data_IF_645344855860
#
_entry.id   IF_645344855860
#
_cell.length_a   1.000
_cell.length_b   1.000
_cell.length_c   1.000
_cell.angle_alpha   90.00
_cell.angle_beta   90.00
_cell.angle_gamma   90.00
#
_symmetry.space_group_name_H-M   'P 1'
#
loop_
_entity.id
_entity.type
_entity.pdbx_description
1 polymer ?
#
# COMPACT_ATOMS: atom_id res chain seq x y z
N UNK A 1 10.33 11.22 3.25
CA UNK A 1 10.00 10.90 4.77
C UNK A 1 10.54 12.27 5.72
N UNK A 2 11.02 12.78 5.42
CA UNK A 2 11.35 14.01 6.32
C UNK A 2 9.77 14.94 6.40
N UNK A 3 9.05 15.34 5.79
CA UNK A 3 7.99 15.92 5.34
C UNK A 3 6.96 15.12 5.87
N UNK A 4 6.81 13.94 5.61
CA UNK A 4 5.42 12.55 6.33
C UNK A 4 6.07 12.66 8.12
N UNK A 5 7.46 12.74 8.38
CA UNK A 5 7.73 12.12 9.75
C UNK A 5 6.65 11.80 10.81
N UNK A 6 6.24 12.87 11.27
CA UNK A 6 4.57 13.09 12.28
C UNK A 6 3.79 11.60 11.99
N UNK A 7 3.29 11.83 11.02
CA UNK A 7 2.52 10.72 10.16
C UNK A 7 2.64 9.37 10.89
N UNK A 8 4.30 9.30 10.14
CA UNK A 8 4.96 7.83 10.59
C UNK A 8 5.35 7.47 11.32
N UNK A 9 5.74 8.48 12.42
CA UNK A 9 6.72 8.33 13.32
C UNK A 9 7.99 8.19 13.26
N UNK A 10 8.38 8.50 12.19
CA UNK A 10 10.01 8.05 11.14
C UNK A 10 10.95 8.73 12.32
N UNK A 11 11.63 7.43 12.48
CA UNK A 11 13.49 7.71 13.00
C UNK A 11 14.73 7.04 12.00
N UNK A 12 15.49 7.75 12.93
CA UNK A 12 16.60 7.50 11.71
C UNK A 12 17.83 6.93 12.44
N UNK A 13 18.62 5.88 12.50
CA UNK A 13 20.24 6.04 12.57
C UNK A 13 21.21 6.32 11.59
N UNK A 14 22.35 6.14 11.74
CA UNK A 14 23.68 5.64 10.86
C UNK A 14 23.88 4.31 11.34
N UNK A 15 24.08 2.78 10.48
CA UNK A 15 24.62 1.94 11.26
C UNK A 15 25.50 1.68 9.95
N UNK A 16 27.05 1.50 10.43
CA UNK A 16 27.95 0.91 9.83
C UNK A 16 27.87 1.73 8.21
N UNK A 17 27.42 3.14 8.43
CA UNK A 17 28.21 3.85 6.46
C UNK A 17 26.29 4.07 5.79
N UNK A 18 26.10 2.70 6.86
CA UNK A 18 24.33 2.88 5.85
C UNK A 18 22.88 3.67 7.12
N UNK A 19 22.26 4.50 5.96
CA UNK A 19 20.84 5.40 6.74
C UNK A 19 20.17 4.15 6.82
N UNK A 20 19.78 4.44 8.48
CA UNK A 20 18.30 2.88 8.30
C UNK A 20 17.89 4.36 8.98
N UNK A 21 16.06 3.92 8.44
CA UNK A 21 14.89 4.37 8.65
C UNK A 21 13.69 4.12 8.90
N UNK A 22 13.18 4.02 10.10
CA UNK A 22 12.68 2.94 11.01
C UNK A 22 10.99 3.56 10.98
N UNK A 23 10.07 3.40 10.54
CA UNK A 23 8.74 4.28 10.89
C UNK A 23 7.59 3.67 11.08
N UNK A 24 6.17 3.64 11.65
CA UNK A 24 5.21 3.20 11.91
C UNK A 24 4.09 2.84 10.46
N UNK A 25 4.13 1.42 9.76
CA UNK A 25 3.08 1.17 8.97
C UNK A 25 1.93 1.98 9.12
N UNK A 26 1.38 2.68 8.05
CA UNK A 26 0.22 3.30 7.75
C UNK A 26 -1.00 2.56 8.57
N UNK A 27 -1.90 2.73 9.31
CA UNK A 27 -2.82 2.17 9.94
C UNK A 27 -2.53 1.00 11.21
N UNK A 28 -1.34 1.21 11.30
CA UNK A 28 -1.40 -0.12 12.58
C UNK A 28 0.18 0.80 13.31
N UNK A 29 0.47 -0.14 14.55
CA UNK A 29 1.45 -0.08 15.72
C UNK A 29 2.23 -0.62 14.92
N UNK A 30 2.23 -1.24 14.24
CA UNK A 30 3.46 -2.27 13.54
C UNK A 30 5.04 -1.12 12.36
N UNK A 31 5.91 -1.72 13.25
CA UNK A 31 7.12 -1.33 12.98
C UNK A 31 7.80 -1.41 11.25
N UNK A 32 8.15 -0.36 10.49
CA UNK A 32 8.53 -1.42 9.22
C UNK A 32 10.05 -0.26 9.20
N UNK A 33 11.06 -0.73 8.02
CA UNK A 33 12.13 -0.49 8.14
C UNK A 33 12.09 -0.34 6.53
N UNK A 34 12.78 1.03 6.64
CA UNK A 34 13.02 0.73 4.84
C UNK A 34 14.64 0.52 4.16
N UNK A 35 14.37 0.09 3.06
CA UNK A 35 16.21 -0.82 2.55
C UNK A 35 17.26 0.38 2.97
N UNK A 36 17.64 0.20 3.86
CA UNK A 36 19.34 0.38 4.10
C UNK A 36 20.19 1.56 3.12
N UNK A 37 19.97 3.30 3.28
CA UNK A 37 20.72 3.60 2.16
C UNK A 37 22.29 3.77 2.18
N UNK A 38 23.09 3.58 1.50
CA UNK A 38 24.56 3.86 1.51
C UNK A 38 25.46 3.10 0.42
N UNK A 39 26.25 2.63 0.98
CA UNK A 39 27.38 2.22 -0.13
C UNK A 39 27.45 0.52 -0.06
N UNK A 40 27.66 -0.08 -0.79
CA UNK A 40 28.12 -1.45 -0.68
C UNK A 40 26.74 -2.80 -0.13
N UNK A 41 27.14 -3.79 0.57
CA UNK A 41 25.87 -4.72 0.55
C UNK A 41 25.00 -4.71 2.01
N UNK A 42 23.97 -3.81 1.85
CA UNK A 42 23.46 -3.41 2.92
C UNK A 42 22.74 -4.50 3.81
N UNK A 43 22.77 -6.23 3.43
CA UNK A 43 22.66 -7.17 4.20
C UNK A 43 23.68 -7.19 5.11
N UNK A 44 24.61 -7.05 5.43
CA UNK A 44 25.63 -7.29 6.55
C UNK A 44 24.95 -6.34 7.67
N UNK A 45 24.14 -5.24 7.74
CA UNK A 45 23.77 -4.54 9.30
C UNK A 45 22.44 -5.13 9.30
N UNK A 46 21.41 -5.95 8.26
CA UNK A 46 20.27 -6.80 8.72
C UNK A 46 20.42 -6.93 10.30
N UNK A 47 21.42 -7.80 10.46
CA UNK A 47 21.01 -8.34 11.76
C UNK A 47 21.05 -7.64 13.46
N UNK A 48 21.73 -6.32 12.77
CA UNK A 48 21.20 -5.10 13.81
C UNK A 48 19.98 -4.79 13.60
N UNK A 49 19.31 -4.24 12.34
CA UNK A 49 17.78 -4.29 12.33
C UNK A 49 17.20 -5.25 13.02
N UNK A 50 17.59 -6.40 12.70
CA UNK A 50 16.39 -7.65 13.33
C UNK A 50 16.51 -7.54 14.56
N UNK A 51 18.05 -7.63 15.37
CA UNK A 51 17.59 -6.96 16.90
C UNK A 51 16.59 -5.62 17.38
N UNK A 52 17.07 -4.89 16.54
CA UNK A 52 15.90 -3.64 16.73
C UNK A 52 14.25 -3.96 16.60
N UNK A 53 14.31 -4.70 15.91
CA UNK A 53 12.69 -4.93 15.58
C UNK A 53 11.85 -5.98 16.38
N UNK A 54 13.07 -7.01 16.92
CA UNK A 54 12.70 -8.34 17.58
C UNK A 54 12.79 -7.49 19.49
N UNK A 55 13.16 -6.03 19.42
CA UNK A 55 13.05 -5.55 21.05
C UNK A 55 11.73 -4.94 20.79
N UNK A 56 10.94 -4.75 19.57
CA UNK A 56 9.72 -4.31 20.19
C UNK A 56 8.92 -5.49 19.84
N UNK A 57 9.08 -6.47 19.46
CA UNK A 57 8.31 -7.76 19.38
C UNK A 57 7.98 -7.81 18.26
N UNK A 58 8.38 -7.57 17.39
CA UNK A 58 7.70 -7.41 15.74
C UNK A 58 9.05 -8.42 15.10
N UNK A 59 8.22 -9.13 13.88
CA UNK A 59 9.41 -9.36 12.95
C UNK A 59 9.96 -7.98 11.94
N UNK A 60 11.25 -8.36 11.51
CA UNK A 60 11.87 -7.92 10.33
C UNK A 60 11.14 -7.53 9.25
N UNK A 61 10.61 -5.99 8.80
CA UNK A 61 9.41 -5.84 7.68
C UNK A 61 10.53 -4.77 7.01
N UNK A 62 11.07 -4.96 5.86
CA UNK A 62 11.53 -3.40 5.10
C UNK A 62 10.68 -3.59 3.80
N UNK A 63 10.94 -2.15 3.67
CA UNK A 63 10.18 -1.80 2.26
C UNK A 63 10.79 -0.51 1.50
N UNK A 64 10.75 -0.48 0.30
CA UNK A 64 11.01 0.20 -0.44
C UNK A 64 12.36 -0.77 -1.52
N UNK A 65 12.27 -1.97 -0.97
CA UNK A 65 13.04 -2.81 -1.87
C UNK A 65 13.49 -2.64 -3.14
N UNK A 66 14.42 -2.36 -3.64
CA UNK A 66 15.23 -2.25 -5.15
C UNK A 66 15.17 -3.96 -5.90
N UNK A 67 14.89 -4.13 -6.91
CA UNK A 67 15.40 -5.32 -7.71
C UNK A 67 16.62 -5.83 -7.07
N UNK A 68 17.82 -5.20 -7.16
CA UNK A 68 18.99 -5.61 -6.29
C UNK A 68 18.92 -6.06 -4.97
N UNK A 69 18.50 -5.53 -4.23
CA UNK A 69 18.05 -5.60 -3.00
C UNK A 69 16.98 -6.30 -2.51
N UNK A 70 16.18 -7.16 -3.81
CA UNK A 70 15.68 -8.51 -3.44
C UNK A 70 16.60 -9.19 -3.53
N UNK A 71 17.22 -9.26 -4.92
CA UNK A 71 18.39 -10.33 -5.35
C UNK A 71 19.12 -11.11 -4.05
N UNK A 72 19.65 -9.26 -3.35
CA UNK A 72 20.83 -9.75 -2.27
C UNK A 72 20.08 -10.57 -1.39
N UNK A 73 18.90 -10.43 -0.56
CA UNK A 73 18.23 -11.02 0.43
C UNK A 73 17.63 -12.12 -0.23
N UNK A 74 17.31 -12.70 -1.14
CA UNK A 74 16.70 -13.77 -1.62
C UNK A 74 18.15 -14.58 -1.69
N UNK A 75 18.96 -14.40 -2.04
CA UNK A 75 21.07 -14.98 -1.67
C UNK A 75 20.99 -15.15 -0.42
N UNK A 76 20.61 -14.61 0.52
CA UNK A 76 21.45 -14.41 1.83
C UNK A 76 20.53 -15.22 2.47
N UNK A 77 18.86 -15.32 2.75
CA UNK A 77 18.04 -15.60 3.57
C UNK A 77 17.32 -16.65 2.59
N UNK A 78 16.83 -16.76 1.57
CA UNK A 78 16.21 -17.88 0.64
C UNK A 78 15.00 -18.14 1.33
N UNK A 79 14.04 -18.87 1.91
CA UNK A 79 13.07 -19.62 2.00
C UNK A 79 12.56 -18.71 3.65
N UNK A 80 13.42 -18.28 4.14
CA UNK A 80 13.39 -17.67 5.78
C UNK A 80 12.92 -16.60 5.78
N UNK A 81 12.46 -15.51 4.00
CA UNK A 81 12.19 -14.00 3.84
C UNK A 81 11.39 -14.09 2.94
N UNK A 82 9.80 -13.75 3.25
CA UNK A 82 8.84 -13.42 2.14
C UNK A 82 9.08 -12.26 1.50
N UNK A 83 9.23 -12.25 -0.20
CA UNK A 83 9.18 -11.15 -1.14
C UNK A 83 7.91 -10.68 -1.90
N UNK A 84 7.34 -9.82 -2.01
CA UNK A 84 6.16 -9.28 -2.74
C UNK A 84 6.60 -8.02 -3.10
N UNK A 85 5.89 -7.53 -4.27
CA UNK A 85 6.08 -6.63 -5.10
C UNK A 85 4.38 -5.68 -5.82
N UNK A 86 3.84 -5.11 -3.92
CA UNK A 86 2.70 -4.40 -4.38
C UNK A 86 2.84 -3.31 -6.10
N UNK A 87 1.86 -3.44 -6.73
CA UNK A 87 1.60 -2.81 -7.60
C UNK A 87 0.95 -1.37 -7.26
N UNK A 88 0.46 -1.43 -6.12
CA UNK A 88 -0.18 0.14 -6.04
C UNK A 88 1.48 1.20 -4.92
N UNK A 89 2.41 0.25 -4.85
CA UNK A 89 3.40 1.35 -4.90
C UNK A 89 4.57 1.45 -5.51
N UNK A 90 4.27 1.16 -7.16
CA UNK A 90 5.12 1.23 -8.15
C UNK A 90 5.45 2.98 -8.29
N UNK A 91 6.31 3.59 -8.61
CA UNK A 91 6.68 4.92 -9.06
C UNK A 91 6.88 5.02 -10.46
N UNK A 92 6.10 5.69 -11.11
CA UNK A 92 5.56 6.41 -12.58
C UNK A 92 7.07 7.13 -12.75
N UNK A 93 7.76 6.80 -13.42
CA UNK A 93 8.51 7.33 -14.04
C UNK A 93 8.52 7.50 -15.64
N UNK A 94 8.66 8.81 -16.25
CA UNK A 94 8.59 9.39 -17.41
C UNK A 94 9.80 10.29 -18.34
N UNK A 95 9.89 10.03 -19.31
CA UNK A 95 11.09 10.89 -20.10
C UNK A 95 10.72 12.56 -19.68
N UNK A 96 11.46 13.33 -19.21
CA UNK A 96 11.86 14.56 -19.22
C UNK A 96 10.85 15.00 -20.86
N UNK A 97 11.57 14.65 -21.84
CA UNK A 97 11.24 15.01 -22.94
C UNK A 97 10.31 14.72 -23.82
N UNK A 98 10.06 13.77 -23.04
CA UNK A 98 8.20 13.33 -23.64
C UNK A 98 7.22 14.30 -22.87
N UNK A 99 7.49 14.36 -21.75
CA UNK A 99 6.70 15.58 -21.16
C UNK A 99 6.34 17.36 -21.96
N UNK A 100 7.80 17.31 -22.07
CA UNK A 100 7.85 18.48 -22.69
C UNK A 100 7.39 18.73 -24.31
N UNK A 101 8.02 17.73 -24.69
CA UNK A 101 7.54 17.97 -26.64
C UNK A 101 5.93 17.35 -26.72
N UNK A 102 5.77 16.25 -25.86
CA UNK A 102 4.31 15.60 -26.10
C UNK A 102 4.19 14.96 -27.52
N UNK A 103 4.68 14.40 -27.77
CA UNK A 103 4.83 14.24 -29.40
C UNK A 103 4.13 12.54 -29.74
N UNK A 104 3.57 12.86 -31.17
CA UNK A 104 2.59 11.26 -31.09
C UNK A 104 1.27 11.61 -30.78
N UNK A 105 0.65 10.25 -31.62
CA UNK A 105 -0.92 10.30 -31.65
C UNK A 105 -1.21 10.29 -30.02
N UNK A 106 -0.34 9.62 -28.88
CA UNK A 106 -0.96 9.40 -28.24
C UNK A 106 -0.98 10.43 -26.87
N UNK A 107 -0.22 11.25 -27.11
CA UNK A 107 -0.19 12.48 -26.89
C UNK A 107 -1.05 13.16 -27.10
N UNK A 108 -2.01 12.97 -28.50
CA UNK A 108 -3.24 14.10 -28.58
C UNK A 108 -3.80 14.47 -27.43
N UNK A 109 -4.58 13.90 -27.04
CA UNK A 109 -5.32 13.88 -25.45
C UNK A 109 -4.55 15.15 -24.75
N UNK A 110 -3.33 14.69 -24.62
CA UNK A 110 -2.89 16.00 -23.67
C UNK A 110 -2.29 17.67 -24.18
N UNK A 111 -1.83 17.21 -25.42
CA UNK A 111 -1.97 18.40 -25.88
C UNK A 111 -3.30 19.48 -26.41
N UNK A 112 -4.44 18.45 -26.67
CA UNK A 112 -5.42 19.11 -26.46
C UNK A 112 -5.94 19.93 -25.61
N UNK A 113 -5.50 19.21 -24.18
CA UNK A 113 -5.82 20.03 -23.08
C UNK A 113 -5.10 21.37 -22.77
N UNK A 114 -3.77 20.96 -23.33
CA UNK A 114 -2.97 22.21 -23.17
C UNK A 114 -3.51 23.70 -24.35
N UNK A 115 -3.75 23.25 -25.73
CA UNK A 115 -4.07 24.21 -26.75
C UNK A 115 -5.79 24.55 -25.91
N UNK A 116 -6.42 24.26 -24.83
CA UNK A 116 -7.75 24.59 -24.80
C UNK A 116 -7.42 25.64 -24.05
N UNK A 117 -6.20 25.13 -22.79
CA UNK A 117 -6.09 26.43 -21.61
C UNK A 117 -5.46 27.42 -22.31
N UNK A 118 -4.33 27.33 -23.29
CA UNK A 118 -4.08 28.78 -24.69
C UNK A 118 -4.88 29.33 -24.97
N UNK A 119 -6.08 28.83 -25.39
CA UNK A 119 -7.20 29.53 -26.10
C UNK A 119 -7.74 30.48 -25.15
N UNK A 120 -8.44 29.62 -23.75
CA UNK A 120 -9.26 29.96 -22.57
C UNK A 120 -8.52 31.32 -21.98
N UNK A 121 -7.24 30.86 -21.69
CA UNK A 121 -6.28 31.53 -20.56
C UNK A 121 -5.08 32.44 -21.08
N UNK A 122 -5.57 33.59 -22.49
CA UNK A 122 -4.11 33.80 -22.99
C UNK A 122 -2.93 35.01 -22.00
N UNK A 123 -3.51 35.29 -21.11
CA UNK A 123 -2.85 36.07 -19.73
C UNK A 123 -1.79 35.21 -19.06
N UNK A 124 -1.91 33.55 -19.30
CA UNK A 124 -1.19 32.92 -18.40
C UNK A 124 0.03 32.91 -18.72
N UNK A 125 0.83 33.03 -16.95
CA UNK A 125 2.27 33.05 -17.29
C UNK A 125 3.02 32.20 -16.63
N UNK A 126 4.20 31.63 -16.78
CA UNK A 126 4.46 30.52 -15.97
C UNK A 126 6.28 31.17 -15.03
N UNK A 127 6.28 31.08 -13.78
CA UNK A 127 7.21 31.64 -13.21
C UNK A 127 7.96 30.45 -11.96
N UNK A 128 9.33 30.33 -11.74
CA UNK A 128 9.75 29.12 -10.41
C UNK A 128 8.77 29.77 -8.99
N UNK A 129 8.97 28.65 -8.33
CA UNK A 129 8.40 29.44 -7.08
C UNK A 129 9.94 29.50 -6.32
N UNK A 130 9.61 29.98 -5.47
CA UNK A 130 10.04 31.34 -4.67
C UNK A 130 9.75 31.11 -3.10
N UNK A 131 10.56 31.11 -2.54
CA UNK A 131 10.55 31.03 -1.04
C UNK A 131 9.34 32.67 -0.57
N UNK A 132 9.53 33.46 -1.28
CA UNK A 132 9.00 34.84 -1.15
C UNK A 132 7.11 34.47 -1.24
N UNK A 133 6.88 33.53 -2.33
CA UNK A 133 5.37 33.00 -2.61
C UNK A 133 4.61 32.19 -2.35
N UNK A 134 5.39 31.17 -1.32
CA UNK A 134 4.98 29.98 -0.92
C UNK A 134 3.57 30.27 0.09
N UNK A 135 3.25 31.58 0.72
CA UNK A 135 1.91 32.19 0.94
C UNK A 135 0.66 32.24 -0.08
N UNK A 136 0.82 32.18 -1.53
CA UNK A 136 0.16 31.86 -2.46
C UNK A 136 -0.14 30.87 -2.67
N UNK A 137 0.76 29.78 -2.82
CA UNK A 137 0.18 28.35 -2.70
C UNK A 137 -0.14 27.48 -1.73
N UNK A 138 -0.12 28.21 -0.54
CA UNK A 138 -0.78 27.95 0.99
C UNK A 138 -2.44 28.26 0.36
N UNK A 139 -2.54 29.69 0.05
CA UNK A 139 -3.97 30.17 -0.19
C UNK A 139 -4.50 28.93 -1.61
N UNK A 140 -4.07 29.01 -2.37
CA UNK A 140 -4.59 27.70 -3.35
C UNK A 140 -4.75 26.59 -2.79
N UNK A 141 -3.47 26.19 -1.93
CA UNK A 141 -3.94 24.73 -1.32
C UNK A 141 -5.36 24.98 -0.33
N UNK A 142 -5.52 25.80 0.04
CA UNK A 142 -6.88 26.10 1.10
C UNK A 142 -7.98 26.15 0.68
N UNK A 143 -8.03 27.31 -0.56
CA UNK A 143 -8.97 27.03 -1.32
C UNK A 143 -9.55 25.19 -2.06
N UNK A 144 -8.43 24.81 -2.75
CA UNK A 144 -8.68 23.56 -3.34
C UNK A 144 -9.32 22.51 -2.39
N UNK A 145 -9.06 22.26 -0.88
CA UNK A 145 -9.51 22.25 0.37
C UNK A 145 -10.75 22.50 0.45
N UNK A 146 -11.43 23.42 0.47
CA UNK A 146 -12.83 24.58 0.82
C UNK A 146 -13.62 23.69 -0.18
N UNK A 147 -12.94 23.82 -1.57
CA UNK A 147 -14.36 23.36 -2.61
C UNK A 147 -14.49 21.92 -2.57
N UNK A 148 -13.68 21.16 -1.93
CA UNK A 148 -13.87 19.06 -2.03
C UNK A 148 -14.64 19.27 -0.57
N UNK A 149 -15.58 19.90 0.13
CA UNK A 149 -15.81 19.81 1.25
C UNK A 149 -15.54 20.13 2.52
N UNK A 150 -14.43 20.76 2.11
CA UNK A 150 -13.55 20.51 3.63
C UNK A 150 -12.46 19.19 4.01
N UNK A 151 -11.41 19.59 4.70
CA UNK A 151 -10.48 18.14 4.62
C UNK A 151 -10.88 17.65 5.69
N UNK A 152 -12.01 16.42 5.51
CA UNK A 152 -12.18 15.42 6.91
C UNK A 152 -11.61 14.48 6.76
N UNK A 153 -10.54 13.92 5.56
CA UNK A 153 -10.22 12.88 5.31
C UNK A 153 -8.90 12.54 6.13
N UNK A 154 -8.44 11.59 6.90
CA UNK A 154 -7.45 11.77 7.51
C UNK A 154 -5.73 11.86 6.40
N UNK A 155 -5.90 11.24 4.87
CA UNK A 155 -4.72 11.09 4.15
C UNK A 155 -4.41 12.50 3.52
N UNK A 156 -6.06 13.38 2.89
CA UNK A 156 -5.41 14.33 3.16
C UNK A 156 -5.19 15.95 3.83
N UNK A 157 -5.60 15.65 5.30
CA UNK A 157 -4.87 15.73 6.24
C UNK A 157 -3.36 15.71 6.77
N UNK A 158 -3.08 14.87 6.17
CA UNK A 158 -2.26 14.06 6.73
C UNK A 158 -0.94 14.95 5.08
N UNK A 159 -1.34 15.02 3.95
CA UNK A 159 -0.91 15.39 3.30
C UNK A 159 -0.36 16.94 3.12
N UNK A 160 -1.49 17.58 3.82
CA UNK A 160 -1.73 18.83 4.16
C UNK A 160 -0.14 19.37 5.25
N UNK A 161 -0.45 18.63 6.06
CA UNK A 161 0.79 18.09 6.94
C UNK A 161 2.16 18.77 6.38
N UNK A 162 2.51 17.62 5.79
CA UNK A 162 3.35 17.40 4.66
C UNK A 162 4.06 18.43 3.63
N UNK A 163 2.92 19.27 3.43
CA UNK A 163 3.09 20.47 2.30
C UNK A 163 3.55 21.31 3.31
N UNK A 164 3.50 21.68 4.25
CA UNK A 164 3.62 22.80 5.06
C UNK A 164 4.99 22.91 5.54
N UNK A 165 5.23 21.57 6.34
CA UNK A 165 6.28 21.09 6.65
C UNK A 165 7.55 21.47 5.27
N UNK A 166 7.18 20.71 4.01
CA UNK A 166 8.11 21.10 2.92
C UNK A 166 8.24 22.66 2.56
N UNK A 167 7.14 23.07 2.70
CA UNK A 167 7.51 24.84 2.68
C UNK A 167 7.97 25.65 3.79
N UNK A 168 8.24 24.69 4.91
CA UNK A 168 8.81 25.61 5.88
C UNK A 168 10.83 25.05 5.52
N UNK A 169 10.98 23.99 5.73
CA UNK A 169 12.28 23.75 4.77
C UNK A 169 12.44 23.51 3.22
N UNK A 170 11.84 24.69 2.53
CA UNK A 170 12.18 24.50 1.43
C UNK A 170 13.44 24.44 0.78
N UNK A 171 14.09 25.60 0.95
CA UNK A 171 15.76 25.98 0.73
C UNK A 171 16.37 24.73 1.41
N UNK A 172 16.32 24.24 2.60
CA UNK A 172 17.00 23.34 3.01
C UNK A 172 16.81 22.27 2.98
N UNK A 173 15.92 21.44 2.37
CA UNK A 173 15.79 20.57 1.58
C UNK A 173 15.75 20.68 -0.27
N UNK A 174 16.83 21.82 -0.68
CA UNK A 174 16.92 22.02 -1.74
C UNK A 174 15.57 21.57 -3.14
N UNK A 175 14.23 22.12 -2.30
CA UNK A 175 13.10 21.81 -3.38
C UNK A 175 13.40 22.94 -4.91
N UNK A 176 12.77 22.45 -5.58
CA UNK A 176 12.56 23.49 -6.84
C UNK A 176 11.07 23.48 -7.13
N UNK A 177 10.53 24.17 -7.49
CA UNK A 177 9.29 24.45 -8.22
C UNK A 177 8.91 25.43 -9.16
N UNK A 178 7.23 25.24 -9.45
CA UNK A 178 7.02 25.84 -10.40
C UNK A 178 5.29 26.38 -9.97
N UNK A 179 5.05 27.90 -10.74
CA UNK A 179 3.37 28.53 -10.36
C UNK A 179 3.12 28.46 -11.86
N UNK A 180 1.73 28.68 -12.00
CA UNK A 180 1.46 28.94 -13.10
C UNK A 180 0.08 30.24 -12.98
N UNK A 181 0.16 30.94 -13.49
CA UNK A 181 -1.02 32.25 -13.40
C UNK A 181 -1.73 32.19 -14.43
N UNK A 182 -3.00 32.66 -14.04
CA UNK A 182 -3.50 33.66 -15.22
C UNK A 182 -4.54 35.19 -14.86
N UNK A 183 -3.23 35.43 -15.50
CA UNK A 183 -3.79 37.17 -14.93
C UNK A 183 -2.65 37.01 -13.82
N UNK A 184 -3.42 38.05 -12.28
CA UNK A 184 -2.62 37.87 -11.13
C UNK A 184 -3.05 36.40 -10.08
N UNK A 185 -4.02 35.68 -10.51
CA UNK A 185 -4.57 34.23 -9.74
C UNK A 185 -3.43 33.46 -9.86
N UNK A 186 -3.07 32.86 -9.18
CA UNK A 186 -2.18 31.77 -8.73
C UNK A 186 -3.26 30.23 -9.28
N UNK A 187 -3.03 29.73 -10.38
CA UNK A 187 -3.66 28.21 -10.51
C UNK A 187 -3.43 27.40 -10.62
N UNK A 188 -2.11 26.88 -10.21
CA UNK A 188 -1.23 26.22 -10.36
C UNK A 188 -0.02 25.72 -9.24
N UNK A 189 0.48 24.96 -8.50
CA UNK A 189 1.91 24.54 -8.55
C UNK A 189 2.23 23.32 -8.41
N UNK A 190 3.68 23.47 -8.32
CA UNK A 190 4.11 22.17 -8.37
C UNK A 190 5.51 22.06 -7.94
N UNK A 191 6.10 20.98 -6.90
CA UNK A 191 7.70 21.04 -6.59
C UNK A 191 8.20 19.70 -6.35
N UNK A 192 9.32 19.13 -6.47
CA UNK A 192 9.80 18.58 -5.76
C UNK A 192 11.56 18.50 -5.84
N UNK A 193 12.21 17.81 -5.98
CA UNK A 193 13.48 17.38 -5.78
C UNK A 193 14.21 16.66 -6.64
N UNK A 194 15.70 17.17 -7.02
CA UNK A 194 16.66 15.43 -7.36
C UNK A 194 16.54 14.73 -6.37
N UNK A 195 16.11 13.57 -6.87
CA UNK A 195 16.16 11.98 -6.65
C UNK A 195 17.86 11.39 -6.42
N UNK A 196 18.79 11.78 -8.06
CA UNK A 196 20.13 11.65 -8.17
C UNK A 196 19.94 12.16 -9.64
N UNK A 197 21.25 12.62 -9.95
CA UNK A 197 22.11 12.98 -11.08
C UNK A 197 21.12 13.16 -12.21
N UNK A 198 19.97 11.95 -12.53
CA UNK A 198 19.39 12.06 -13.61
C UNK A 198 17.80 11.84 -13.72
N UNK A 199 17.58 11.90 -12.25
CA UNK A 199 16.28 11.80 -11.75
C UNK A 199 15.61 12.76 -10.68
N UNK A 200 14.46 13.88 -11.46
CA UNK A 200 13.82 14.43 -10.55
C UNK A 200 12.31 14.03 -10.15
N UNK A 201 12.42 14.24 -8.71
CA UNK A 201 11.04 13.69 -7.35
C UNK A 201 9.99 14.54 -7.74
N UNK A 202 8.90 14.46 -8.33
CA UNK A 202 8.07 15.50 -8.21
C UNK A 202 7.01 15.26 -6.85
N UNK A 203 7.10 15.65 -5.68
CA UNK A 203 6.76 15.42 -4.26
C UNK A 203 5.00 15.83 -4.40
N UNK A 204 4.43 16.88 -4.70
CA UNK A 204 3.45 17.99 -5.04
C UNK A 204 3.35 18.51 -6.24
N UNK A 205 1.76 18.15 -6.83
CA UNK A 205 1.31 19.13 -8.10
C UNK A 205 -0.01 19.28 -7.51
N UNK A 206 -0.38 20.93 -7.05
CA UNK A 206 -1.67 21.22 -7.08
C UNK A 206 -2.65 21.87 -7.78
N UNK A 207 -3.85 21.63 -8.30
CA UNK A 207 -4.01 22.54 -9.44
C UNK A 207 -5.61 23.13 -9.37
N UNK A 208 -6.09 24.22 -9.34
CA UNK A 208 -7.48 24.87 -9.61
C UNK A 208 -8.20 24.02 -10.55
N UNK A 209 -9.06 22.95 -10.09
CA UNK A 209 -9.70 21.92 -11.81
C UNK A 209 -10.68 23.22 -12.47
N UNK A 210 -11.16 24.58 -12.02
CA UNK A 210 -12.00 25.51 -12.80
C UNK A 210 -11.40 25.65 -13.84
N UNK A 211 -9.96 25.96 -14.19
CA UNK A 211 -8.99 26.49 -15.04
C UNK A 211 -8.75 25.12 -15.93
N UNK A 212 -9.73 24.49 -17.01
CA UNK A 212 -9.57 23.69 -17.97
C UNK A 212 -8.02 23.76 -18.75
N UNK A 213 -7.59 22.25 -18.37
CA UNK A 213 -6.03 21.81 -18.90
C UNK A 213 -5.07 22.50 -18.31
N UNK A 214 -5.45 22.64 -16.79
CA UNK A 214 -4.37 23.77 -15.57
C UNK A 214 -3.22 22.31 -15.65
N UNK A 215 -3.57 20.96 -15.58
CA UNK A 215 -2.68 19.95 -14.89
C UNK A 215 -1.91 19.81 -15.79
N UNK A 216 -2.19 19.88 -17.24
CA UNK A 216 -1.43 19.44 -18.28
C UNK A 216 -0.46 20.84 -19.08
N UNK A 217 -0.88 21.68 -18.59
CA UNK A 217 -0.37 23.20 -18.71
C UNK A 217 1.15 23.31 -17.42
N UNK A 218 0.77 23.03 -16.07
CA UNK A 218 1.61 23.35 -15.57
C UNK A 218 2.61 21.85 -15.70
N UNK A 219 2.31 20.40 -15.49
CA UNK A 219 3.26 19.66 -15.62
C UNK A 219 4.31 19.88 -17.12
N UNK A 220 3.85 20.22 -18.06
CA UNK A 220 4.78 20.62 -18.85
C UNK A 220 5.88 21.54 -19.12
N UNK A 221 4.93 22.70 -18.15
CA UNK A 221 5.94 24.12 -18.47
C UNK A 221 7.00 23.89 -16.93
N UNK A 222 6.55 23.11 -16.44
CA UNK A 222 7.73 22.72 -14.96
C UNK A 222 8.86 21.66 -16.03
N UNK A 223 8.24 20.27 -16.34
CA UNK A 223 9.26 20.19 -16.95
C UNK A 223 10.34 20.71 -18.14
N UNK A 224 9.34 21.58 -18.92
CA UNK A 224 10.53 22.71 -19.46
C UNK A 224 11.92 23.46 -18.69
N UNK A 225 11.82 23.54 -17.65
CA UNK A 225 12.61 24.21 -16.70
C UNK A 225 13.84 23.59 -16.08
N UNK A 226 13.23 22.30 -15.91
CA UNK A 226 14.27 21.69 -15.80
C UNK A 226 15.22 21.03 -16.40
N UNK A 227 17.23 21.15 -15.83
CA UNK A 227 18.08 21.19 -17.08
C UNK A 227 17.98 20.12 -17.89
N UNK A 228 18.68 19.78 -18.62
CA UNK A 228 18.60 18.90 -19.78
C UNK A 228 19.10 17.89 -18.99
N UNK A 229 20.00 17.71 -18.03
CA UNK A 229 20.79 16.65 -17.31
C UNK A 229 19.48 15.75 -16.80
N UNK A 230 18.72 16.12 -16.25
CA UNK A 230 17.51 15.58 -15.87
C UNK A 230 16.75 14.93 -16.86
N UNK A 231 16.90 13.50 -17.02
CA UNK A 231 16.63 12.71 -18.35
C UNK A 231 14.71 12.30 -17.41
N UNK A 232 14.64 11.75 -16.47
CA UNK A 232 13.23 10.97 -15.90
C UNK A 232 12.60 12.12 -15.00
N UNK A 233 11.53 11.98 -15.12
CA UNK A 233 10.48 12.88 -13.98
C UNK A 233 10.01 11.77 -13.33
N UNK A 234 9.74 11.38 -11.58
CA UNK A 234 9.41 10.23 -10.99
C UNK A 234 8.12 11.13 -10.60
N UNK A 235 7.05 10.52 -10.61
CA UNK A 235 5.53 11.10 -9.84
C UNK A 235 5.07 10.32 -9.14
N UNK A 236 5.67 9.49 -8.41
CA UNK A 236 5.24 8.90 -7.17
C UNK A 236 4.35 7.50 -7.74
N UNK A 237 3.75 7.10 -6.37
CA UNK A 237 3.39 6.24 -6.85
C UNK A 237 1.74 6.40 -6.95
N UNK A 238 0.34 5.42 -6.88
CA UNK A 238 -0.66 5.55 -7.32
C UNK A 238 -1.77 5.06 -5.88
N UNK A 239 -1.11 4.50 -4.78
CA UNK A 239 -1.98 4.11 -3.94
C UNK A 239 -2.74 3.40 -4.00
N UNK A 240 -2.84 2.49 -5.39
CA UNK A 240 -4.02 1.86 -5.35
C UNK A 240 -5.14 2.62 -5.44
N UNK A 241 -5.16 3.59 -5.60
CA UNK A 241 -6.26 4.61 -6.45
C UNK A 241 -6.43 5.06 -7.36
N UNK A 242 -7.69 4.19 -8.15
CA UNK A 242 -8.16 3.83 -9.55
C UNK A 242 -7.70 5.48 -10.27
N UNK A 243 -8.50 6.53 -10.23
CA UNK A 243 -8.70 7.62 -10.48
C UNK A 243 -7.01 8.46 -11.15
N UNK A 244 -6.54 7.70 -9.71
CA UNK A 244 -4.71 8.57 -9.81
C UNK A 244 -3.82 7.32 -10.97
N UNK A 245 -4.50 6.46 -10.88
CA UNK A 245 -3.57 5.18 -11.46
C UNK A 245 -3.95 5.65 -12.82
N UNK A 246 -5.25 5.96 -13.25
CA UNK A 246 -5.57 6.10 -14.35
C UNK A 246 -5.37 7.38 -15.23
N UNK A 247 -5.55 8.51 -14.35
CA UNK A 247 -4.59 10.00 -14.53
C UNK A 247 -2.89 9.91 -15.26
N UNK A 248 -2.10 9.20 -14.16
CA UNK A 248 -0.38 8.72 -14.36
C UNK A 248 -0.48 7.99 -15.59
N UNK A 249 -1.06 6.74 -15.76
CA UNK A 249 -1.03 5.68 -16.97
C UNK A 249 -1.12 6.74 -18.36
N UNK A 250 -2.37 7.68 -18.16
CA UNK A 250 -2.26 8.82 -19.53
C UNK A 250 -1.03 9.65 -19.61
N UNK A 251 -0.33 9.52 -19.10
CA UNK A 251 0.89 10.45 -20.02
C UNK A 251 2.15 9.16 -20.31
N UNK A 252 1.60 7.90 -20.16
CA UNK A 252 2.63 7.18 -20.89
C UNK A 252 4.23 7.05 -20.24
N UNK A 253 3.91 6.57 -18.84
CA UNK A 253 5.41 6.30 -18.55
C UNK A 253 6.48 5.95 -18.79
N UNK A 254 7.53 5.95 -19.45
CA UNK A 254 9.08 5.28 -20.00
C UNK A 254 8.78 3.32 -19.24
N UNK A 255 8.65 3.32 -17.58
CA UNK A 255 8.36 2.18 -17.17
C UNK A 255 7.91 2.57 -15.87
N UNK A 256 7.34 1.49 -15.03
CA UNK A 256 7.23 1.57 -13.32
C UNK A 256 8.63 0.95 -12.69
N UNK A 257 8.87 1.80 -11.78
CA UNK A 257 10.13 1.28 -10.36
C UNK A 257 9.36 0.61 -9.50
N UNK A 258 9.65 -0.73 -9.97
CA UNK A 258 9.12 -1.52 -8.65
C UNK A 258 9.32 -1.62 -7.48
N UNK A 259 8.95 -1.32 -6.34
CA UNK A 259 9.44 -1.73 -5.01
C UNK A 259 9.08 -2.90 -4.08
N UNK A 260 9.55 -3.50 -3.64
CA UNK A 260 9.05 -4.77 -3.28
C UNK A 260 9.24 -4.66 -1.65
N UNK A 261 8.22 -5.72 -1.00
CA UNK A 261 8.55 -5.64 0.36
C UNK A 261 8.72 -6.66 0.95
N UNK A 262 9.71 -6.90 2.17
CA UNK A 262 10.03 -8.20 2.64
C UNK A 262 9.49 -8.88 4.16
N UNK A 263 9.56 -9.46 4.66
CA UNK A 263 9.18 -10.08 5.91
C UNK A 263 9.67 -10.71 6.40
N UNK A 264 10.76 -11.16 7.35
CA UNK A 264 11.20 -12.81 7.79
C UNK A 264 10.32 -13.32 8.64
N UNK A 265 10.71 -14.27 8.16
CA UNK A 265 9.51 -15.61 8.96
C UNK A 265 10.08 -16.34 9.76
N UNK A 266 9.36 -16.78 10.54
CA UNK A 266 9.81 -17.81 11.81
C UNK A 266 9.48 -19.05 11.45
N UNK A 267 9.62 -20.35 11.73
CA UNK A 267 9.63 -21.22 11.03
C UNK A 267 8.11 -22.00 11.01
N UNK A 268 7.26 -20.80 12.01
CA UNK A 268 5.52 -21.01 11.58
C UNK A 268 5.36 -20.36 10.46
N UNK A 269 5.51 -19.37 9.83
CA UNK A 269 5.80 -18.85 8.67
C UNK A 269 6.12 -19.24 7.49
N UNK A 270 7.27 -20.15 7.76
CA UNK A 270 7.76 -21.04 6.51
C UNK A 270 6.70 -22.40 6.58
N UNK A 271 6.10 -22.78 7.72
CA UNK A 271 5.28 -23.95 7.80
C UNK A 271 4.04 -23.50 6.90
N UNK A 272 3.53 -22.05 7.25
CA UNK A 272 2.60 -21.74 6.85
C UNK A 272 2.59 -21.66 4.71
N UNK A 273 3.85 -20.96 4.40
CA UNK A 273 4.14 -21.09 2.98
C UNK A 273 4.20 -22.66 2.32
N UNK A 274 4.95 -23.56 3.06
CA UNK A 274 4.76 -24.88 2.17
C UNK A 274 3.63 -25.61 2.70
N UNK A 275 2.41 -25.36 3.35
CA UNK A 275 1.59 -26.13 3.34
C UNK A 275 0.34 -25.44 2.64
N UNK A 276 0.83 -23.88 2.12
CA UNK A 276 -0.18 -23.20 1.34
C UNK A 276 0.13 -23.69 0.13
N UNK A 277 1.44 -23.99 -0.38
CA UNK A 277 1.93 -24.40 -1.70
C UNK A 277 1.43 -25.89 -1.79
N UNK A 278 1.80 -26.41 -0.55
CA UNK A 278 1.27 -28.10 -1.06
C UNK A 278 -0.72 -28.48 -1.13
N UNK A 279 -1.40 -27.31 -0.63
CA UNK A 279 -2.78 -27.67 -0.56
C UNK A 279 -3.61 -27.05 -1.48
N UNK A 280 -3.17 -25.62 -1.69
CA UNK A 280 -3.35 -24.54 -2.75
C UNK A 280 -2.82 -24.83 -3.87
N UNK A 281 -2.74 -25.64 -5.16
CA UNK A 281 -1.87 -25.76 -6.38
C UNK A 281 -2.43 -24.84 -6.84
N UNK A 282 -3.52 -24.16 -7.12
CA UNK A 282 -4.24 -23.77 -8.35
C UNK A 282 -3.56 -21.35 -7.89
N UNK A 283 -3.34 -21.41 -6.48
CA UNK A 283 -2.77 -20.11 -6.37
C UNK A 283 -1.32 -19.92 -6.61
N UNK A 284 -1.00 -18.76 -7.02
CA UNK A 284 0.00 -18.50 -7.74
C UNK A 284 1.07 -18.03 -6.38
N UNK A 285 2.42 -18.40 -6.63
CA UNK A 285 3.56 -18.36 -5.59
C UNK A 285 3.54 -16.77 -5.30
N UNK A 286 3.10 -15.91 -6.24
CA UNK A 286 3.25 -14.13 -5.68
C UNK A 286 1.61 -14.19 -4.90
N UNK A 287 1.07 -14.64 -5.09
CA UNK A 287 -0.29 -14.85 -4.07
C UNK A 287 -0.02 -14.89 -2.39
N UNK A 288 0.58 -16.31 -2.20
CA UNK A 288 1.08 -16.96 -1.04
C UNK A 288 2.02 -15.60 -0.43
N UNK A 289 2.93 -14.79 -1.39
CA UNK A 289 4.26 -13.72 -0.95
C UNK A 289 3.22 -12.52 -0.35
N UNK A 290 2.37 -12.50 -1.09
CA UNK A 290 1.33 -11.47 -0.39
C UNK A 290 0.80 -11.36 0.47
N UNK A 291 0.07 -12.77 0.78
CA UNK A 291 -0.34 -12.62 2.11
C UNK A 291 0.55 -12.71 3.10
N UNK A 292 1.95 -13.33 2.94
CA UNK A 292 2.39 -13.32 4.14
C UNK A 292 2.77 -12.21 4.23
N UNK A 293 3.22 -11.10 3.53
CA UNK A 293 3.98 -9.79 3.96
C UNK A 293 3.05 -8.77 3.87
N UNK A 294 1.59 -9.12 3.72
CA UNK A 294 0.73 -8.61 4.28
C UNK A 294 0.07 -8.91 5.43
N UNK A 295 -1.17 -9.21 5.08
CA UNK A 295 -2.21 -10.05 6.54
C UNK A 295 -1.78 -10.93 7.42
N UNK A 296 -0.70 -11.22 6.93
CA UNK A 296 -0.25 -12.32 7.76
C UNK A 296 -0.43 -11.81 9.37
N UNK A 297 -0.22 -12.77 9.98
CA UNK A 297 -0.25 -12.83 11.45
C UNK A 297 0.29 -13.87 11.59
N UNK A 298 1.53 -14.28 12.84
CA UNK A 298 1.51 -15.52 13.52
C UNK A 298 0.81 -16.06 14.32
N UNK A 299 0.25 -14.69 15.55
CA UNK A 299 -0.17 -14.68 16.06
C UNK A 299 -1.92 -15.67 15.98
N UNK A 300 -2.46 -15.05 15.09
CA UNK A 300 -3.18 -15.96 14.26
C UNK A 300 -3.50 -16.68 13.29
N UNK A 301 -2.05 -17.69 13.35
CA UNK A 301 -2.00 -18.86 12.68
C UNK A 301 -2.49 -19.90 13.93
N UNK A 302 -3.47 -20.73 12.78
CA UNK A 302 -3.61 -21.80 14.59
C UNK A 302 -3.01 -23.33 13.60
N UNK A 303 -2.36 -24.29 14.52
CA UNK A 303 -1.52 -25.05 13.81
C UNK A 303 -2.10 -26.74 14.15
N UNK A 304 -1.75 -28.10 13.50
CA UNK A 304 -1.80 -29.02 14.29
C UNK A 304 -0.01 -29.66 13.73
N UNK A 305 0.36 -30.07 14.57
CA UNK A 305 1.46 -31.25 14.15
C UNK A 305 1.57 -32.46 14.94
N UNK A 306 2.16 -33.14 13.60
CA UNK A 306 2.41 -34.66 13.60
C UNK A 306 3.78 -34.88 13.38
N UNK A 307 4.38 -35.29 14.81
CA UNK A 307 6.04 -35.68 14.72
C UNK A 307 6.80 -35.00 14.48
N UNK A 308 6.58 -33.34 15.23
CA UNK A 308 7.37 -32.53 15.01
C UNK A 308 7.01 -31.71 13.64
N UNK A 309 6.32 -32.31 12.75
CA UNK A 309 5.79 -31.56 11.37
C UNK A 309 4.61 -30.94 11.65
N UNK A 310 4.33 -29.39 11.26
CA UNK A 310 2.95 -29.05 10.67
C UNK A 310 2.40 -29.41 9.53
N UNK A 311 1.16 -30.20 10.14
CA UNK A 311 0.35 -30.94 8.79
C UNK A 311 -1.20 -30.23 8.43
N UNK A 312 -1.27 -29.44 9.68
CA UNK A 312 -2.77 -28.58 8.87
C UNK A 312 -2.60 -27.01 9.87
N UNK A 313 -3.13 -26.26 9.41
CA UNK A 313 -3.04 -24.71 9.56
C UNK A 313 -4.98 -24.10 9.23
N UNK A 314 -5.26 -23.21 9.88
CA UNK A 314 -6.02 -21.98 9.69
C UNK A 314 -5.56 -20.63 10.47
N UNK A 315 -6.07 -20.00 9.74
CA UNK A 315 -5.88 -18.25 10.43
C UNK A 315 -7.06 -17.58 10.59
N UNK A 316 -7.28 -17.48 12.13
CA UNK A 316 -8.17 -16.45 12.64
C UNK A 316 -7.77 -14.88 12.39
N UNK A 317 -8.83 -13.90 10.98
CA UNK A 317 -8.28 -13.12 10.48
C UNK A 317 -9.51 -11.99 11.22
N UNK A 318 -8.90 -10.89 12.19
CA UNK A 318 -10.57 -10.03 12.90
C UNK A 318 -10.62 -9.14 11.85
N UNK A 319 -12.14 -9.11 12.00
CA UNK A 319 -12.35 -7.98 10.93
C UNK A 319 -13.94 -7.31 12.05
N UNK A 320 -13.99 -5.71 11.41
CA UNK A 320 -15.09 -5.23 12.35
C UNK A 320 -15.97 -4.53 10.91
N UNK A 321 -16.93 -4.04 11.48
CA UNK A 321 -18.10 -3.28 10.49
C UNK A 321 -19.42 -3.57 10.92
N UNK A 322 -19.82 -2.72 10.71
CA UNK A 322 -21.66 -2.21 11.31
C UNK A 322 -22.14 -2.13 13.05
N UNK A 323 -20.85 -2.15 13.52
CA UNK A 323 -20.72 -2.44 15.49
C UNK A 323 -21.01 -3.71 15.43
N UNK A 324 -20.22 -4.71 14.66
CA UNK A 324 -19.48 -6.07 14.77
C UNK A 324 -18.32 -6.38 14.62
N UNK A 325 -17.95 -7.18 15.33
CA UNK A 325 -16.66 -7.58 15.53
C UNK A 325 -16.44 -9.68 15.17
N UNK A 326 -16.00 -9.80 13.64
CA UNK A 326 -16.70 -10.87 13.33
C UNK A 326 -14.80 -11.25 13.14
N UNK A 327 -14.72 -12.91 13.33
CA UNK A 327 -13.46 -13.57 13.25
C UNK A 327 -13.76 -14.49 12.08
N UNK A 328 -12.59 -13.97 10.45
CA UNK A 328 -12.80 -14.80 9.22
C UNK A 328 -11.89 -15.86 9.32
N UNK A 329 -12.21 -17.16 9.03
CA UNK A 329 -11.31 -17.99 9.20
C UNK A 329 -10.62 -18.45 7.75
N UNK A 330 -9.40 -18.10 7.78
CA UNK A 330 -9.19 -18.37 6.49
C UNK A 330 -7.85 -19.18 5.61
N UNK A 331 -7.45 -19.87 4.62
CA UNK A 331 -6.22 -20.66 3.97
C UNK A 331 -6.45 -22.17 5.28
N UNK A 332 -7.99 -22.15 5.77
CA UNK A 332 -8.05 -23.72 6.46
C UNK A 332 -7.07 -25.03 5.37
N UNK A 333 -6.10 -25.85 5.88
CA UNK A 333 -5.25 -26.27 5.04
C UNK A 333 -4.87 -27.85 5.94
N UNK A 334 -5.40 -28.99 5.14
CA UNK A 334 -4.25 -29.70 5.82
C UNK A 334 -3.58 -30.54 4.52
N UNK A 335 -2.45 -31.29 4.56
CA UNK A 335 -1.64 -31.84 3.84
C UNK A 335 -2.35 -33.42 3.51
N UNK A 336 -2.64 -33.69 2.21
CA UNK A 336 -3.08 -35.15 1.34
C UNK A 336 -3.17 -35.95 2.51
N UNK A 337 -1.91 -36.48 3.09
CA UNK A 337 -2.17 -37.47 4.10
C UNK A 337 -2.47 -37.66 5.06
N UNK A 338 -2.86 -36.43 5.80
CA UNK A 338 -3.29 -36.17 6.80
C UNK A 338 -4.77 -35.74 7.03
N UNK A 339 -5.16 -36.00 6.03
CA UNK A 339 -6.99 -35.26 5.40
C UNK A 339 -7.93 -36.64 6.66
N UNK A 340 -8.79 -36.83 6.45
CA UNK A 340 -9.90 -37.61 7.18
C UNK A 340 -9.73 -37.69 8.59
N UNK A 341 -8.41 -37.67 9.55
CA UNK A 341 -8.16 -37.13 10.59
C UNK A 341 -8.93 -36.54 11.26
N UNK A 342 -9.50 -35.16 11.49
CA UNK A 342 -10.39 -34.32 12.16
C UNK A 342 -9.64 -33.24 12.76
N UNK A 343 -8.77 -32.90 11.68
CA UNK A 343 -7.95 -31.66 12.63
C UNK A 343 -7.84 -30.72 11.68
N UNK A 344 -8.77 -30.88 10.54
CA UNK A 344 -9.05 -29.56 9.94
C UNK A 344 -10.59 -28.92 11.00
N UNK A 345 -11.51 -29.71 11.11
CA UNK A 345 -12.20 -29.68 12.20
C UNK A 345 -11.58 -28.96 13.66
N UNK A 346 -10.78 -29.31 14.30
CA UNK A 346 -10.26 -29.18 15.86
C UNK A 346 -9.22 -27.98 15.52
N UNK A 347 -9.56 -27.40 14.07
CA UNK A 347 -8.46 -26.05 13.83
C UNK A 347 -10.03 -25.20 14.13
N UNK A 348 -11.25 -25.73 13.53
CA UNK A 348 -11.65 -24.26 13.36
C UNK A 348 -12.83 -24.31 14.36
N UNK A 349 -12.77 -25.77 15.80
CA UNK A 349 -13.53 -25.37 16.71
C UNK A 349 -12.56 -24.59 17.84
N UNK A 350 -11.77 -24.66 17.54
CA UNK A 350 -10.42 -23.86 18.54
C UNK A 350 -10.32 -22.48 17.90
N UNK A 351 -10.80 -22.05 17.13
CA UNK A 351 -10.43 -20.77 16.45
C UNK A 351 -12.04 -20.00 16.57
N UNK A 352 -13.39 -21.03 16.54
CA UNK A 352 -14.49 -20.23 16.81
C UNK A 352 -14.63 -20.46 18.36
N UNK A 353 -14.03 -21.12 19.66
CA UNK A 353 -13.31 -21.12 20.70
C UNK A 353 -13.02 -19.82 21.37
N UNK A 354 -12.09 -19.48 20.61
CA UNK A 354 -10.92 -18.17 20.65
C UNK A 354 -12.00 -17.06 20.12
N UNK A 355 -12.45 -16.94 19.32
CA UNK A 355 -13.65 -16.13 19.04
C UNK A 355 -14.75 -15.57 19.76
N UNK A 356 -15.66 -16.49 20.78
CA UNK A 356 -16.29 -16.82 22.08
C UNK A 356 -15.45 -16.21 23.10
N UNK A 357 -14.64 -16.51 23.15
CA UNK A 357 -13.90 -16.22 24.90
C UNK A 357 -13.34 -14.42 24.76
N UNK A 358 -12.92 -14.20 23.29
CA UNK A 358 -12.35 -12.74 22.73
C UNK A 358 -13.96 -12.01 22.50
N UNK A 359 -15.35 -12.26 22.79
CA UNK A 359 -16.46 -11.41 22.61
C UNK A 359 -16.88 -11.52 21.10
N UNK A 360 -16.27 -11.87 20.08
CA UNK A 360 -16.70 -11.69 18.77
C UNK A 360 -18.16 -11.74 18.71
N UNK A 361 -18.87 -11.46 17.77
CA UNK A 361 -20.28 -11.87 17.16
C UNK A 361 -20.31 -12.88 16.28
N UNK A 362 -19.39 -13.15 15.59
CA UNK A 362 -19.58 -14.25 14.88
C UNK A 362 -18.20 -14.61 14.02
N UNK A 363 -18.48 -16.28 13.69
CA UNK A 363 -17.39 -16.74 12.43
C UNK A 363 -17.81 -16.49 10.91
N UNK A 364 -16.88 -16.19 10.68
CA UNK A 364 -17.61 -16.10 9.10
C UNK A 364 -16.36 -17.15 8.52
N UNK A 365 -17.01 -17.48 7.14
CA UNK A 365 -15.76 -18.15 6.49
C UNK A 365 -16.46 -18.28 4.98
N UNK A 366 -15.87 -18.70 3.90
CA UNK A 366 -15.36 -18.62 2.47
C UNK A 366 -15.88 -20.57 2.15
N UNK A 367 -16.80 -21.08 1.82
CA UNK A 367 -16.34 -22.23 1.21
C UNK A 367 -16.24 -22.50 0.04
N UNK A 368 -14.98 -23.26 -0.42
CA UNK A 368 -14.95 -23.41 -2.48
C UNK A 368 -15.29 -24.37 -3.18
N UNK A 369 -16.57 -25.10 -2.01
CA UNK A 369 -17.26 -25.65 -2.90
C UNK A 369 -18.20 -26.12 -2.00
N UNK A 370 -18.99 -27.43 -2.73
CA UNK A 370 -20.33 -27.53 -1.66
C UNK A 370 -20.32 -28.97 -0.70
N UNK A 371 -18.77 -29.58 -1.43
CA UNK A 371 -18.84 -30.71 -0.41
C UNK A 371 -18.11 -30.04 0.82
N UNK A 372 -17.14 -29.22 0.86
CA UNK A 372 -16.72 -27.97 1.73
C UNK A 372 -18.04 -27.11 2.63
N UNK A 373 -18.84 -26.65 1.85
CA UNK A 373 -19.87 -25.96 2.77
C UNK A 373 -20.93 -27.25 3.61
N UNK A 374 -20.97 -28.68 2.51
CA UNK A 374 -21.73 -29.51 3.67
C UNK A 374 -20.77 -29.60 5.39
N UNK A 375 -19.25 -30.03 4.85
CA UNK A 375 -18.60 -30.15 5.93
C UNK A 375 -18.58 -28.80 7.15
N UNK A 376 -18.56 -27.65 6.75
CA UNK A 376 -19.18 -26.34 7.45
C UNK A 376 -19.93 -26.40 8.18
N UNK A 377 -21.02 -26.78 7.42
CA UNK A 377 -22.41 -27.14 8.48
C UNK A 377 -22.46 -27.90 9.43
N UNK A 378 -21.88 -29.04 9.07
CA UNK A 378 -21.69 -29.96 10.02
C UNK A 378 -20.63 -29.10 11.56
N UNK A 379 -20.14 -28.20 11.35
CA UNK A 379 -19.68 -27.15 12.44
C UNK A 379 -20.33 -26.03 12.84
N UNK A 380 -21.80 -26.03 12.15
CA UNK A 380 -22.35 -24.98 12.73
C UNK A 380 -22.41 -23.51 12.13
N UNK A 381 -21.52 -24.14 10.72
CA UNK A 381 -21.84 -22.99 10.08
C UNK A 381 -23.08 -22.61 8.89
N UNK A 382 -23.74 -21.69 8.93
CA UNK A 382 -24.99 -21.34 8.68
C UNK A 382 -25.39 -20.37 7.69
N UNK A 383 -26.17 -20.41 6.51
CA UNK A 383 -26.55 -19.18 5.68
C UNK A 383 -25.35 -19.05 4.47
N UNK A 384 -25.72 -18.00 3.40
CA UNK A 384 -24.70 -17.97 2.70
C UNK A 384 -24.70 -16.21 2.37
N UNK A 385 -24.44 -14.79 3.32
CA UNK A 385 -24.38 -14.02 3.18
C UNK A 385 -22.93 -13.37 2.58
N UNK A 386 -23.56 -12.31 1.18
CA UNK A 386 -22.38 -11.66 0.60
C UNK A 386 -21.63 -10.48 1.76
N UNK A 387 -20.38 -11.00 1.76
CA UNK A 387 -18.91 -10.21 2.28
C UNK A 387 -18.31 -9.58 1.64
N UNK A 388 -17.73 -8.60 2.15
CA UNK A 388 -16.68 -7.50 1.41
C UNK A 388 -16.02 -6.72 2.55
N UNK A 389 -14.83 -7.64 2.50
CA UNK A 389 -13.70 -7.51 3.53
C UNK A 389 -12.58 -6.58 3.01
N UNK A 390 -12.49 -5.54 3.79
CA UNK A 390 -11.18 -4.47 3.06
C UNK A 390 -10.31 -4.35 4.27
N UNK A 391 -8.60 -3.98 3.61
CA UNK A 391 -7.93 -4.36 4.30
C UNK A 391 -7.03 -3.22 3.80
N UNK A 392 -6.18 -2.36 4.47
CA UNK A 392 -5.11 -1.12 4.30
C UNK A 392 -4.56 -1.53 2.70
N UNK A 393 -3.89 -2.61 2.72
CA UNK A 393 -3.08 -2.85 1.41
C UNK A 393 -3.41 -3.38 0.43
N UNK A 394 -4.94 -3.58 0.23
CA UNK A 394 -5.72 -3.94 -0.84
C UNK A 394 -5.94 -5.55 -1.35
N UNK A 395 -5.09 -6.48 -0.47
CA UNK A 395 -5.04 -7.74 -0.13
C UNK A 395 -6.42 -8.41 -0.50
N UNK A 396 -7.22 -9.16 -1.09
CA UNK A 396 -8.35 -9.86 -1.45
C UNK A 396 -8.54 -10.82 -1.00
N UNK A 397 -9.07 -11.36 0.23
CA UNK A 397 -9.75 -12.49 0.81
C UNK A 397 -10.36 -13.65 -0.17
N UNK A 398 -10.83 -12.93 -1.46
CA UNK A 398 -11.51 -14.16 -1.98
C UNK A 398 -13.02 -13.73 -2.64
N UNK A 399 -12.98 -12.24 -1.51
CA UNK A 399 -13.84 -11.68 -1.28
C UNK A 399 -14.41 -10.67 -2.80
N UNK A 400 -13.56 -9.75 -3.57
CA UNK A 400 -13.84 -9.24 -4.33
C UNK A 400 -14.71 -8.59 -4.54
N UNK A 401 -15.06 -7.65 -5.93
CA UNK A 401 -15.76 -6.83 -6.13
C UNK A 401 -17.35 -7.59 -6.66
N UNK A 402 -17.42 -9.09 -6.60
CA UNK A 402 -17.96 -9.48 -7.54
C UNK A 402 -19.23 -10.20 -6.53
N UNK A 403 -20.46 -9.35 -7.02
CA UNK A 403 -21.89 -10.32 -6.25
C UNK A 403 -21.71 -11.73 -6.55
N UNK A 404 -21.35 -12.52 -5.54
CA UNK A 404 -21.32 -13.90 -5.62
C UNK A 404 -20.36 -14.59 -4.33
N UNK A 405 -19.49 -13.72 -3.61
CA UNK A 405 -18.78 -14.37 -3.02
C UNK A 405 -19.43 -14.20 -1.97
N UNK A 406 -19.99 -15.36 -1.10
CA UNK A 406 -20.87 -15.58 0.31
C UNK A 406 -20.34 -16.46 1.00
N UNK A 407 -20.39 -15.40 2.40
CA UNK A 407 -19.82 -16.27 3.25
C UNK A 407 -20.71 -16.87 4.25
N UNK A 408 -20.48 -18.39 4.51
CA UNK A 408 -20.79 -19.01 6.02
C UNK A 408 -20.70 -18.41 7.29
N UNK A 409 -21.77 -18.44 8.35
CA UNK A 409 -21.39 -17.48 9.39
C UNK A 409 -21.56 -18.59 10.32
N UNK A 410 -21.27 -18.68 11.81
CA UNK A 410 -21.83 -19.06 12.98
C UNK A 410 -21.78 -18.12 14.14
N UNK A 411 -23.04 -17.98 14.21
CA UNK A 411 -23.08 -16.89 15.58
C UNK A 411 -22.39 -17.41 16.56
N UNK A 412 -22.03 -16.24 17.46
CA UNK A 412 -21.68 -16.86 19.13
C UNK A 412 -22.21 -16.37 20.10
N UNK A 413 -22.91 -15.09 19.25
CA UNK A 413 -24.24 -14.88 20.63
C UNK A 413 -25.31 -15.02 20.76
N UNK A 414 -26.40 -14.77 21.32
CA UNK A 414 -27.80 -14.92 21.17
C UNK A 414 -28.83 -14.14 20.60
N UNK A 415 -29.39 -13.91 19.66
CA UNK A 415 -29.81 -13.39 19.70
C UNK A 415 -29.85 -12.19 18.28
N UNK A 416 -28.35 -12.29 18.12
CA UNK A 416 -27.83 -11.77 16.55
C UNK A 416 -28.80 -11.98 15.79
N UNK A 417 -28.95 -10.69 14.45
CA UNK A 417 -29.70 -11.24 13.34
C UNK A 417 -28.82 -10.65 12.90
N UNK A 418 -27.97 -11.74 11.84
CA UNK A 418 -26.86 -11.15 10.85
C UNK A 418 -27.88 -9.99 9.64
N UNK A 419 -27.26 -9.14 9.23
CA UNK A 419 -27.53 -8.64 8.21
C UNK A 419 -27.28 -9.59 6.59
N UNK A 420 -27.91 -8.99 5.81
CA UNK A 420 -28.22 -9.40 4.38
C UNK A 420 -27.41 -9.36 3.57
N UNK A 421 -25.84 -8.57 4.20
CA UNK A 421 -24.65 -8.15 3.41
C UNK A 421 -23.52 -7.59 4.68
N UNK A 422 -22.66 -8.01 4.61
CA UNK A 422 -21.36 -7.63 5.39
C UNK A 422 -20.37 -6.48 4.96
N UNK A 423 -20.00 -5.33 5.50
CA UNK A 423 -18.59 -4.64 4.69
C UNK A 423 -17.92 -4.75 5.78
N UNK A 424 -16.88 -5.47 6.05
CA UNK A 424 -15.66 -5.50 6.95
C UNK A 424 -14.61 -4.64 6.73
N UNK A 425 -14.15 -4.21 8.05
CA UNK A 425 -12.51 -3.45 8.09
C UNK A 425 -11.60 -4.74 8.57
N UNK A 426 -10.56 -5.18 8.14
CA UNK A 426 -9.41 -5.61 8.60
C UNK A 426 -8.94 -4.72 10.35
N UNK A 427 -8.69 -5.58 11.15
CA UNK A 427 -8.83 -5.21 12.59
C UNK A 427 -7.57 -5.22 12.21
N UNK A 428 -6.50 -3.94 12.76
CA UNK A 428 -5.03 -4.05 13.21
C UNK A 428 -4.36 -4.89 14.31
#
# INVERSE_FOLDING_TARGET
MYCWHELYGTQWAEVEGFLVLRFRIDGSDHTGYMQPIGEGDFTTILPQIEADAAAQGEPLRLFGITSQGAELLQARYGESVALYTPRATADYLYRRSDLVALTGKHYQPKRNHINRFLSLYPDHHYQPLTTDRIEECIRLEEEWCRNRGGCHDEGVRAERRALMRAFEAFDALGLQGGMLYVGDQLVAFTFGSMLNDHTFDIHIEKADTRYEGVFAMINREFARTLPEEVVYLNREEDLGVEGLRKAKLSYHPAFLELKQRAVWLSERGRACRRLWQACFAEDKPSFVEEFLTGPYRESQMHTREVEGVTVAMAHLVPFEGEGRKIGYIYGVATLPDYRGRGLASSLVEEIVERCHREGYDAVALIAASESLQSFYRELGFEGEVPIYLHTPDGFDFGTGDVEGNKAMLRPLKDGITMPNHLVLNLLS
#
